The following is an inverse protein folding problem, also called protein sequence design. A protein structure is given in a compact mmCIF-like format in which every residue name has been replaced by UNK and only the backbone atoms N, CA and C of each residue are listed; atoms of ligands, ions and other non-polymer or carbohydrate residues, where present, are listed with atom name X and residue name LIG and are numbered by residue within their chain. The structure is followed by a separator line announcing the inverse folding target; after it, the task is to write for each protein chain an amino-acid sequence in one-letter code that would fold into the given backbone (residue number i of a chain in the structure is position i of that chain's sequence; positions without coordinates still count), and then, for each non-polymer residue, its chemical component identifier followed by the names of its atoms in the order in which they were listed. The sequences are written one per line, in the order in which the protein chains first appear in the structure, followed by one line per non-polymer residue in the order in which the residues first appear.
data_IF_999573557127
#
_entry.id   IF_999573557127
#
_cell.length_a   1.000
_cell.length_b   1.000
_cell.length_c   1.000
_cell.angle_alpha   90.00
_cell.angle_beta   90.00
_cell.angle_gamma   90.00
#
_symmetry.space_group_name_H-M   'P 1'
#
loop_
_entity.id
_entity.type
_entity.pdbx_description
1 polymer ?
#
# COMPACT_ATOMS: atom_id res chain seq x y z
N UNK A 1 -25.69 -12.51 3.37
CA UNK A 1 -26.13 -12.62 2.58
C UNK A 1 -25.22 -11.48 1.80
N UNK A 2 -24.07 -11.80 1.48
CA UNK A 2 -23.05 -11.11 1.35
C UNK A 2 -23.05 -10.38 -0.43
N UNK A 3 -23.41 -9.27 -0.60
CA UNK A 3 -23.36 -8.46 -2.07
C UNK A 3 -22.68 -9.29 -3.15
N UNK A 4 -21.59 -9.90 -2.94
CA UNK A 4 -20.64 -10.21 -3.38
C UNK A 4 -21.22 -11.66 -4.11
N UNK A 5 -22.02 -12.06 -3.49
CA UNK A 5 -22.94 -13.54 -3.96
C UNK A 5 -23.58 -13.30 -4.87
N UNK A 6 -24.46 -12.09 -5.16
CA UNK A 6 -25.42 -11.51 -5.99
C UNK A 6 -24.73 -11.46 -7.53
N UNK A 7 -23.43 -11.04 -7.38
CA UNK A 7 -22.60 -11.11 -8.60
C UNK A 7 -21.77 -12.02 -8.69
N UNK A 8 -21.94 -13.95 -8.05
CA UNK A 8 -21.29 -14.53 -8.67
C UNK A 8 -21.64 -15.09 -9.90
N UNK A 9 -20.82 -15.79 -10.67
CA UNK A 9 -21.32 -16.03 -12.24
C UNK A 9 -21.41 -17.86 -11.90
N UNK A 10 -22.70 -18.38 -12.80
CA UNK A 10 -22.80 -19.33 -12.56
C UNK A 10 -22.79 -20.13 -13.99
N UNK A 11 -22.25 -21.30 -14.02
CA UNK A 11 -21.98 -21.90 -15.59
C UNK A 11 -23.38 -22.85 -15.08
N UNK A 12 -24.37 -22.58 -16.56
CA UNK A 12 -25.50 -23.61 -16.68
C UNK A 12 -24.71 -24.49 -17.65
N UNK A 13 -25.18 -25.60 -17.50
CA UNK A 13 -24.46 -27.09 -18.07
C UNK A 13 -26.13 -27.53 -18.64
N UNK A 14 -25.85 -27.97 -20.27
CA UNK A 14 -26.94 -28.06 -20.89
C UNK A 14 -27.04 -29.92 -20.09
N UNK A 15 -28.13 -30.53 -20.74
CA UNK A 15 -28.52 -31.74 -20.51
C UNK A 15 -27.29 -32.68 -20.92
N UNK A 16 -26.53 -32.27 -22.05
CA UNK A 16 -25.45 -32.96 -22.58
C UNK A 16 -23.96 -32.80 -21.41
N UNK A 17 -24.36 -31.83 -20.67
CA UNK A 17 -23.34 -31.15 -19.77
C UNK A 17 -22.16 -30.18 -20.66
N UNK A 18 -22.63 -29.77 -21.59
CA UNK A 18 -21.80 -29.00 -21.79
C UNK A 18 -21.85 -27.61 -21.11
N UNK A 19 -21.20 -26.99 -21.34
CA UNK A 19 -21.21 -25.47 -21.08
C UNK A 19 -22.20 -24.43 -22.07
N UNK A 20 -23.30 -23.89 -21.29
CA UNK A 20 -24.17 -23.50 -22.19
C UNK A 20 -23.54 -21.80 -22.29
N UNK A 21 -24.12 -21.28 -21.06
CA UNK A 21 -23.32 -19.76 -20.48
C UNK A 21 -23.18 -19.64 -19.52
N UNK A 22 -22.89 -17.98 -19.08
CA UNK A 22 -22.60 -17.22 -17.92
C UNK A 22 -23.90 -17.09 -17.69
N UNK A 23 -24.47 -17.13 -15.93
CA UNK A 23 -25.64 -16.78 -15.51
C UNK A 23 -25.27 -16.15 -14.34
N UNK A 24 -26.17 -15.23 -13.69
CA UNK A 24 -25.90 -14.40 -12.35
C UNK A 24 -26.56 -15.66 -11.42
N UNK A 25 -25.65 -15.65 -10.08
CA UNK A 25 -26.04 -17.23 -8.87
C UNK A 25 -27.74 -16.66 -8.45
N UNK A 26 -27.80 -15.85 -8.58
CA UNK A 26 -29.28 -15.27 -7.81
C UNK A 26 -30.66 -15.60 -9.04
N UNK A 27 -30.21 -14.99 -9.81
CA UNK A 27 -31.30 -14.94 -10.89
C UNK A 27 -30.35 -15.41 -12.20
N UNK A 28 -30.90 -17.15 -12.38
CA UNK A 28 -30.51 -17.86 -13.84
C UNK A 28 -31.08 -17.70 -14.71
N UNK A 29 -32.02 -16.75 -15.02
CA UNK A 29 -32.67 -16.05 -16.52
C UNK A 29 -32.05 -15.08 -16.72
N UNK A 30 -31.22 -14.10 -16.10
CA UNK A 30 -29.87 -13.27 -16.70
C UNK A 30 -28.89 -13.64 -16.67
N UNK A 31 -28.77 -13.44 -18.05
CA UNK A 31 -27.55 -13.62 -18.81
C UNK A 31 -26.38 -12.57 -18.22
N UNK A 32 -24.86 -13.28 -17.64
CA UNK A 32 -23.75 -12.14 -17.07
C UNK A 32 -23.76 -11.03 -18.20
N UNK A 33 -23.67 -11.41 -19.22
CA UNK A 33 -23.03 -10.20 -20.51
C UNK A 33 -24.30 -10.54 -21.23
N UNK A 34 -25.32 -10.56 -21.05
CA UNK A 34 -26.74 -10.58 -22.13
C UNK A 34 -27.03 -9.12 -21.80
N UNK A 35 -27.61 -8.56 -23.42
CA UNK A 35 -28.02 -7.15 -23.67
C UNK A 35 -28.09 -6.25 -22.82
N UNK A 36 -28.98 -6.69 -21.76
CA UNK A 36 -29.60 -5.96 -20.78
C UNK A 36 -28.81 -5.68 -19.81
N UNK A 37 -27.63 -6.65 -19.66
CA UNK A 37 -26.74 -6.66 -18.30
C UNK A 37 -25.47 -6.43 -18.97
N UNK A 38 -24.71 -6.29 -20.88
CA UNK A 38 -23.89 -5.64 -20.72
C UNK A 38 -23.10 -4.26 -20.69
N UNK A 39 -23.89 -2.95 -20.33
CA UNK A 39 -23.82 -1.81 -20.26
C UNK A 39 -23.11 -1.74 -18.64
N UNK A 40 -23.55 -2.34 -17.81
CA UNK A 40 -23.49 -2.70 -16.38
C UNK A 40 -21.36 -3.25 -16.26
N UNK A 41 -21.65 -4.37 -17.28
CA UNK A 41 -20.41 -5.34 -17.21
C UNK A 41 -19.62 -4.54 -18.01
N UNK A 42 -19.58 -4.23 -19.01
CA UNK A 42 -18.71 -2.89 -19.70
C UNK A 42 -18.36 -1.96 -18.68
N UNK A 43 -19.23 -1.07 -18.13
CA UNK A 43 -18.43 -0.84 -17.40
C UNK A 43 -17.59 -0.78 -16.13
N UNK A 44 -18.18 -1.74 -15.24
CA UNK A 44 -17.18 -2.67 -14.27
C UNK A 44 -15.79 -3.13 -14.75
N UNK A 45 -16.04 -3.65 -16.00
CA UNK A 45 -14.45 -3.34 -16.73
C UNK A 45 -14.17 -2.23 -17.34
N UNK A 46 -14.51 -1.32 -17.49
CA UNK A 46 -13.52 -0.30 -17.74
C UNK A 46 -13.25 0.64 -16.05
N UNK A 47 -14.02 0.43 -15.27
CA UNK A 47 -14.01 0.94 -14.27
C UNK A 47 -12.52 -0.06 -13.86
N UNK A 48 -12.25 -1.22 -13.21
CA UNK A 48 -11.77 -2.64 -13.15
C UNK A 48 -10.07 -1.98 -13.75
N UNK A 49 -10.81 -1.64 -15.29
CA UNK A 49 -9.29 -1.27 -15.75
C UNK A 49 -8.45 0.41 -15.43
N UNK A 50 -9.04 1.22 -15.08
CA UNK A 50 -9.14 1.89 -14.84
C UNK A 50 -8.63 2.42 -13.67
N UNK A 51 -9.14 1.41 -12.54
CA UNK A 51 -8.71 1.84 -11.04
C UNK A 51 -7.87 0.93 -10.47
N UNK A 52 -7.33 -0.54 -11.12
CA UNK A 52 -6.52 -1.28 -11.26
C UNK A 52 -5.40 -1.07 -12.39
N UNK A 53 -5.92 -1.58 -13.28
CA UNK A 53 -4.87 -1.77 -14.04
C UNK A 53 -3.99 -0.99 -14.71
N UNK A 54 -4.55 0.37 -14.62
CA UNK A 54 -3.86 1.33 -15.14
C UNK A 54 -2.53 2.32 -13.65
N UNK A 55 -3.30 2.43 -12.14
CA UNK A 55 -1.84 2.00 -11.20
C UNK A 55 -0.80 1.43 -11.40
N UNK A 56 -1.61 0.15 -11.69
CA UNK A 56 -0.41 -1.07 -11.79
C UNK A 56 0.70 -1.15 -12.59
N UNK A 57 -0.08 -0.83 -13.98
CA UNK A 57 1.03 -0.56 -15.30
C UNK A 57 1.72 0.30 -15.22
N UNK A 58 1.24 1.88 -14.56
CA UNK A 58 1.86 2.91 -14.33
C UNK A 58 3.05 3.12 -13.32
N UNK A 59 2.53 2.52 -12.00
CA UNK A 59 3.86 2.02 -11.01
C UNK A 59 4.83 1.26 -11.70
N UNK A 60 4.93 -0.03 -12.32
CA UNK A 60 5.83 -0.52 -12.90
C UNK A 60 6.58 0.29 -13.77
N UNK A 61 5.95 0.83 -14.65
CA UNK A 61 6.57 1.29 -16.11
C UNK A 61 7.34 2.52 -15.74
N UNK A 62 6.58 3.09 -14.60
CA UNK A 62 7.76 4.39 -14.10
C UNK A 62 8.69 4.70 -14.04
N UNK A 63 9.30 3.72 -13.33
CA UNK A 63 11.05 3.79 -13.19
C UNK A 63 11.82 3.51 -14.06
N UNK A 64 11.49 2.61 -15.66
CA UNK A 64 11.57 2.96 -16.43
C UNK A 64 12.14 4.52 -17.29
N UNK A 65 13.13 4.26 -17.60
CA UNK A 65 14.12 5.56 -18.14
C UNK A 65 13.43 6.08 -18.98
N UNK A 66 13.09 5.04 -19.81
CA UNK A 66 12.40 4.84 -21.92
C UNK A 66 10.63 5.12 -21.23
N UNK A 67 10.35 5.39 -20.27
CA UNK A 67 9.42 5.90 -20.04
C UNK A 67 9.02 7.15 -19.24
N UNK A 68 9.65 7.42 -18.79
CA UNK A 68 10.01 8.85 -18.49
C UNK A 68 10.54 9.70 -19.43
N UNK A 69 11.24 9.39 -20.25
CA UNK A 69 12.03 9.86 -21.45
C UNK A 69 10.89 10.25 -22.31
N UNK A 70 9.61 9.21 -22.68
CA UNK A 70 8.35 9.35 -23.39
C UNK A 70 7.71 10.16 -22.97
N UNK A 71 7.45 10.34 -21.59
CA UNK A 71 6.21 11.48 -20.80
C UNK A 71 6.99 12.36 -21.25
N UNK A 72 8.29 12.84 -20.99
CA UNK A 72 9.11 13.52 -20.86
C UNK A 72 8.89 14.57 -22.32
N UNK A 73 8.92 13.98 -22.76
CA UNK A 73 8.99 14.30 -24.65
C UNK A 73 8.01 15.27 -25.28
N UNK A 74 6.64 14.27 -24.67
CA UNK A 74 5.20 15.16 -24.95
C UNK A 74 5.15 16.22 -23.58
N UNK A 75 4.36 17.16 -24.43
CA UNK A 75 4.37 18.29 -23.20
C UNK A 75 3.02 17.97 -21.80
N UNK A 76 3.18 16.34 -22.12
CA UNK A 76 2.71 16.21 -20.85
C UNK A 76 3.43 15.76 -19.34
N UNK A 77 4.27 17.20 -19.10
CA UNK A 77 4.61 17.22 -18.12
C UNK A 77 3.71 17.27 -16.91
N UNK A 78 3.18 16.08 -16.39
CA UNK A 78 1.94 15.64 -15.90
C UNK A 78 2.42 15.58 -13.78
N UNK A 79 2.73 16.85 -13.60
CA UNK A 79 3.24 16.86 -12.09
C UNK A 79 2.82 15.64 -11.27
N UNK A 80 1.00 15.73 -11.42
CA UNK A 80 0.25 15.10 -10.48
C UNK A 80 1.08 13.70 -11.06
N UNK A 81 1.17 13.18 -12.17
CA UNK A 81 2.05 11.67 -12.26
C UNK A 81 3.26 11.60 -11.42
N UNK A 82 3.76 12.28 -11.55
CA UNK A 82 5.03 12.47 -10.77
C UNK A 82 4.76 12.15 -9.17
N UNK A 83 3.70 13.29 -8.84
CA UNK A 83 3.58 13.37 -7.34
C UNK A 83 3.32 11.75 -7.38
N UNK A 84 1.82 11.44 -7.88
CA UNK A 84 1.90 9.95 -7.36
C UNK A 84 2.39 8.28 -7.30
N UNK A 85 3.16 8.50 -8.58
CA UNK A 85 4.41 7.68 -8.56
C UNK A 85 5.56 8.16 -7.13
N UNK A 86 5.79 9.07 -7.26
CA UNK A 86 6.51 9.48 -5.96
C UNK A 86 5.44 9.23 -4.27
N UNK A 87 4.83 9.45 -4.44
CA UNK A 87 3.81 8.94 -2.88
C UNK A 87 3.71 7.19 -2.71
N UNK A 88 3.84 6.15 -4.00
CA UNK A 88 4.50 4.90 -3.54
C UNK A 88 5.37 4.63 -3.88
N UNK A 89 6.41 5.35 -4.35
CA UNK A 89 7.97 4.72 -4.55
C UNK A 89 8.77 5.40 -3.91
N UNK A 90 8.55 6.34 -2.81
CA UNK A 90 9.13 6.90 -2.18
C UNK A 90 9.95 6.37 -0.93
N UNK A 91 9.23 5.27 -0.53
CA UNK A 91 10.00 4.61 0.13
C UNK A 91 10.44 3.89 0.17
N UNK A 92 10.92 3.38 -1.51
CA UNK A 92 11.81 2.07 -2.10
C UNK A 92 13.00 2.73 -2.21
N UNK A 93 14.37 1.60 -2.33
CA UNK A 93 15.58 2.60 -2.42
C UNK A 93 15.92 3.11 -3.81
N UNK A 94 16.10 4.05 -4.74
CA UNK A 94 16.64 4.65 -5.44
C UNK A 94 18.13 4.69 -6.07
N UNK A 95 18.69 4.05 -5.12
CA UNK A 95 20.20 3.66 -5.88
C UNK A 95 20.82 5.05 -5.55
N UNK A 96 20.63 6.27 -5.38
CA UNK A 96 21.54 6.51 -4.72
C UNK A 96 22.71 6.82 -3.60
N UNK A 97 22.76 6.15 -2.72
CA UNK A 97 24.01 5.68 -2.05
C UNK A 97 24.38 4.50 -2.30
N UNK A 98 24.87 4.10 -3.75
CA UNK A 98 25.51 3.01 -4.21
C UNK A 98 24.70 1.81 -3.98
N UNK A 99 23.21 1.96 -3.36
CA UNK A 99 22.38 0.89 -3.44
C UNK A 99 21.94 0.30 -4.89
N UNK A 100 20.94 -0.50 -4.96
CA UNK A 100 20.33 -1.05 -6.20
C UNK A 100 19.14 -0.33 -6.23
N UNK A 101 18.79 0.45 -7.36
CA UNK A 101 17.41 0.70 -7.57
C UNK A 101 16.05 -0.03 -7.57
N UNK A 102 15.08 -0.39 -6.62
CA UNK A 102 14.12 -0.85 -6.51
C UNK A 102 12.88 -0.35 -6.30
N UNK A 103 12.49 0.90 -7.05
CA UNK A 103 11.37 1.50 -7.53
C UNK A 103 10.39 0.75 -8.53
N UNK A 104 10.67 -0.39 -8.97
CA UNK A 104 9.92 -0.74 -9.69
C UNK A 104 9.07 -2.20 -8.92
N UNK A 105 9.84 -2.61 -7.41
CA UNK A 105 9.18 -3.09 -6.84
C UNK A 105 7.91 -2.56 -6.51
N UNK A 106 7.41 -1.69 -6.66
CA UNK A 106 6.56 -0.96 -5.97
C UNK A 106 4.96 -1.32 -7.30
N UNK A 107 4.97 -1.45 -7.78
CA UNK A 107 4.50 -2.07 -9.33
C UNK A 107 4.33 -3.43 -8.51
N UNK A 108 5.42 -4.14 -8.60
CA UNK A 108 5.25 -6.15 -8.48
C UNK A 108 4.85 -6.14 -6.75
N UNK A 109 4.67 -4.91 -5.95
CA UNK A 109 4.28 -5.50 -4.61
C UNK A 109 2.40 -5.26 -4.94
N UNK A 110 1.99 -4.38 -5.45
CA UNK A 110 0.56 -3.91 -5.89
C UNK A 110 0.10 -5.17 -6.62
N UNK A 111 0.97 -5.76 -7.79
CA UNK A 111 0.68 -6.65 -8.33
C UNK A 111 0.79 -8.33 -7.72
N UNK A 112 1.12 -8.18 -6.54
CA UNK A 112 1.59 -9.85 -5.54
C UNK A 112 0.04 -9.25 -4.63
N UNK A 113 -0.44 -8.24 -4.10
CA UNK A 113 -1.54 -7.69 -3.37
C UNK A 113 -2.69 -8.34 -4.41
N UNK A 114 -2.83 -8.01 -5.55
CA UNK A 114 -4.17 -8.56 -6.32
C UNK A 114 -3.99 -9.66 -6.61
N UNK A 115 -3.04 -10.67 -6.83
CA UNK A 115 -2.94 -12.31 -7.00
C UNK A 115 -3.21 -12.48 -5.51
N UNK A 116 -2.93 -12.34 -4.50
CA UNK A 116 -3.19 -12.80 -3.55
C UNK A 116 -5.17 -12.78 -3.05
N UNK A 117 -5.32 -11.49 -3.30
CA UNK A 117 -6.99 -11.65 -3.69
C UNK A 117 -7.66 -12.17 -4.61
N UNK A 118 -7.00 -12.24 -5.78
CA UNK A 118 -7.32 -12.84 -7.25
C UNK A 118 -7.60 -14.44 -6.57
N UNK A 119 -6.57 -14.99 -5.63
CA UNK A 119 -6.32 -15.79 -5.25
C UNK A 119 -7.81 -16.39 -4.21
N UNK A 120 -8.49 -15.52 -3.13
CA UNK A 120 -9.23 -15.55 -2.73
C UNK A 120 -10.78 -15.67 -3.46
N UNK A 121 -10.98 -15.32 -4.88
CA UNK A 121 -11.87 -15.22 -5.05
C UNK A 121 -12.32 -15.94 -6.54
N UNK A 122 -11.51 -16.44 -7.15
CA UNK A 122 -10.95 -17.33 -8.77
C UNK A 122 -11.63 -18.36 -8.37
N UNK A 123 -12.10 -19.21 -7.28
CA UNK A 123 -12.64 -20.57 -7.50
C UNK A 123 -13.74 -20.92 -6.80
N UNK A 124 -15.08 -21.94 -6.94
CA UNK A 124 -15.55 -22.73 -6.12
C UNK A 124 -15.01 -23.42 -5.11
N UNK A 125 -13.99 -23.78 -5.65
CA UNK A 125 -12.35 -25.10 -4.83
C UNK A 125 -12.43 -24.18 -3.61
N UNK A 126 -12.98 -24.05 -2.51
CA UNK A 126 -12.35 -23.38 -1.30
C UNK A 126 -11.29 -23.68 -1.14
N UNK A 127 -11.07 -25.04 -0.87
CA UNK A 127 -10.12 -25.38 0.11
C UNK A 127 -8.85 -25.34 -1.15
N UNK A 128 -8.97 -25.19 -2.37
CA UNK A 128 -7.28 -24.72 -3.40
C UNK A 128 -7.26 -23.45 -3.27
N UNK A 129 -8.13 -22.11 -3.34
CA UNK A 129 -7.85 -21.15 -3.01
C UNK A 129 -7.15 -20.98 -1.80
N UNK A 130 -7.83 -21.87 -0.91
CA UNK A 130 -7.12 -21.01 0.45
C UNK A 130 -5.43 -21.72 0.05
N UNK A 131 -4.94 -22.84 -0.04
CA UNK A 131 -3.44 -23.06 -0.13
C UNK A 131 -3.09 -22.12 -1.57
N UNK A 132 -3.80 -21.96 -1.62
CA UNK A 132 -2.94 -21.06 -3.50
C UNK A 132 -2.54 -19.59 -2.77
N UNK A 133 -4.05 -19.12 -1.75
CA UNK A 133 -3.66 -17.66 -1.38
C UNK A 133 -1.93 -17.62 -0.19
N UNK A 134 -2.23 -18.80 0.90
CA UNK A 134 -1.06 -19.26 1.70
C UNK A 134 0.34 -19.26 0.97
N UNK A 135 0.19 -19.89 0.01
CA UNK A 135 1.34 -20.00 -0.91
C UNK A 135 1.64 -18.55 -1.59
N UNK A 136 0.91 -17.82 -2.18
CA UNK A 136 1.33 -16.44 -2.45
C UNK A 136 1.82 -15.61 -1.18
N UNK A 137 1.03 -15.73 -0.02
CA UNK A 137 1.89 -14.87 0.87
C UNK A 137 2.72 -15.11 1.17
N UNK A 138 3.44 -16.44 1.30
CA UNK A 138 4.35 -17.21 1.50
C UNK A 138 5.48 -16.56 0.60
N UNK A 139 5.27 -16.80 -0.81
CA UNK A 139 6.00 -16.53 -1.74
C UNK A 139 6.69 -14.70 -1.55
N UNK A 140 5.27 -14.02 -1.53
CA UNK A 140 5.81 -12.34 -1.06
C UNK A 140 6.68 -11.91 -0.31
N UNK A 141 6.51 -12.66 0.94
CA UNK A 141 7.32 -12.94 2.30
C UNK A 141 9.06 -12.98 1.76
N UNK A 142 8.93 -14.32 1.06
CA UNK A 142 10.40 -14.35 0.67
C UNK A 142 10.81 -13.43 -0.08
N UNK A 143 9.92 -12.90 -1.24
CA UNK A 143 10.46 -11.91 -2.18
C UNK A 143 10.85 -10.65 -1.54
N UNK A 144 10.42 -9.88 -0.24
CA UNK A 144 10.23 -9.38 0.69
C UNK A 144 11.68 -9.33 1.57
N UNK A 145 12.44 -10.29 2.04
CA UNK A 145 13.19 -11.04 2.61
C UNK A 145 14.72 -11.30 1.53
N UNK A 146 14.42 -11.34 0.54
CA UNK A 146 15.10 -11.87 -0.68
C UNK A 146 15.57 -9.90 -1.18
N UNK A 147 14.52 -9.23 -1.46
CA UNK A 147 15.00 -8.16 -2.34
C UNK A 147 15.49 -7.00 -1.44
N UNK A 148 14.94 -7.04 -0.30
CA UNK A 148 15.02 -5.71 0.88
C UNK A 148 14.61 -4.41 0.39
N UNK A 149 13.38 -4.48 -0.27
CA UNK A 149 13.40 -3.07 -1.26
C UNK A 149 12.99 -1.63 -0.53
N UNK A 150 12.87 -1.69 0.79
CA UNK A 150 12.46 -0.69 1.38
C UNK A 150 13.86 0.19 1.98
N UNK A 151 13.52 1.49 1.53
CA UNK A 151 14.47 2.08 2.33
C UNK A 151 14.99 2.74 3.77
N UNK A 152 13.83 1.98 5.01
CA UNK A 152 14.16 1.80 6.02
C UNK A 152 13.42 0.71 5.98
N UNK A 153 14.27 0.17 7.20
CA UNK A 153 14.67 -1.25 7.46
C UNK A 153 13.03 -1.66 8.48
N UNK A 154 12.72 -0.37 9.29
CA UNK A 154 11.59 -0.49 9.80
C UNK A 154 10.22 -0.53 9.34
N UNK A 155 10.14 0.11 7.86
CA UNK A 155 9.08 -0.74 6.80
C UNK A 155 8.64 -2.25 6.46
N UNK A 156 10.25 -2.26 6.31
CA UNK A 156 10.10 -4.04 6.01
C UNK A 156 9.72 -4.68 7.24
N UNK A 157 9.94 -4.60 8.54
CA UNK A 157 9.72 -5.54 9.57
C UNK A 157 7.92 -5.24 9.47
N UNK A 158 7.16 -3.68 9.08
CA UNK A 158 5.42 -3.92 9.40
C UNK A 158 5.14 -4.65 8.16
N UNK A 159 5.96 -4.45 7.27
CA UNK A 159 5.43 -5.49 5.81
C UNK A 159 5.32 -6.77 6.12
N UNK A 160 6.49 -7.27 6.43
CA UNK A 160 6.77 -8.67 6.66
C UNK A 160 5.45 -9.31 8.16
N UNK A 161 5.71 -8.33 9.39
CA UNK A 161 4.24 -8.89 10.21
C UNK A 161 3.08 -8.80 9.73
N UNK A 162 3.13 -7.40 8.96
CA UNK A 162 1.49 -7.48 8.23
C UNK A 162 1.14 -8.59 7.56
N UNK A 163 2.20 -9.37 6.83
CA UNK A 163 1.69 -10.45 6.03
C UNK A 163 1.72 -11.88 6.94
N UNK A 164 2.66 -11.95 7.58
CA UNK A 164 3.08 -13.04 8.81
C UNK A 164 1.23 -12.90 9.46
N UNK A 165 1.30 -12.18 9.98
CA UNK A 165 -0.48 -11.79 10.73
C UNK A 165 -1.50 -12.39 9.78
N UNK A 166 -1.46 -11.73 8.17
CA UNK A 166 -2.31 -12.41 7.53
C UNK A 166 -2.22 -13.86 7.28
N UNK A 167 -1.10 -14.27 7.41
CA UNK A 167 -0.97 -16.00 7.06
C UNK A 167 -1.39 -16.49 7.87
N UNK A 168 -1.52 -16.50 9.30
CA UNK A 168 -2.03 -16.97 10.27
C UNK A 168 -3.57 -16.70 10.42
N UNK A 169 -3.99 -15.79 9.99
CA UNK A 169 -5.11 -15.49 10.23
C UNK A 169 -6.12 -16.73 8.73
N UNK A 170 -4.98 -16.57 7.67
CA UNK A 170 -5.55 -17.15 6.24
C UNK A 170 -5.43 -18.67 6.90
N UNK A 171 -4.54 -19.15 7.45
CA UNK A 171 -4.35 -20.59 8.04
C UNK A 171 -5.71 -21.14 9.14
N UNK A 172 -5.94 -20.25 10.44
CA UNK A 172 -6.77 -20.57 11.24
C UNK A 172 -8.31 -20.27 9.92
N UNK A 173 -8.55 -19.45 9.82
CA UNK A 173 -9.69 -19.68 8.71
C UNK A 173 -10.02 -20.03 7.65
N UNK A 174 -8.73 -21.30 7.00
CA UNK A 174 -8.72 -22.42 6.47
C UNK A 174 -9.51 -23.51 7.57
N UNK A 175 -8.39 -23.66 8.24
CA UNK A 175 -8.32 -24.90 9.40
C UNK A 175 -10.10 -24.88 9.93
N UNK A 176 -10.55 -23.85 10.44
CA UNK A 176 -11.97 -23.72 10.83
C UNK A 176 -13.36 -24.12 9.47
N UNK A 177 -12.52 -23.99 8.73
CA UNK A 177 -13.63 -24.58 7.61
C UNK A 177 -13.45 -25.81 6.97
N UNK A 178 -12.52 -26.10 7.05
CA UNK A 178 -12.55 -28.23 6.93
C UNK A 178 -12.91 -28.83 7.93
N UNK A 179 -12.94 -28.30 9.40
CA UNK A 179 -13.72 -28.83 10.48
C UNK A 179 -15.28 -28.62 10.18
N UNK A 180 -15.82 -27.56 10.07
CA UNK A 180 -16.87 -27.33 10.30
C UNK A 180 -17.88 -28.32 9.32
N UNK A 181 -17.66 -29.24 8.53
CA UNK A 181 -17.87 -30.49 7.35
C UNK A 181 -17.91 -31.27 8.90
N UNK A 182 -17.42 -31.30 10.24
CA UNK A 182 -17.01 -32.41 10.72
C UNK A 182 -17.62 -32.46 12.01
N UNK A 183 -18.45 -31.30 12.56
CA UNK A 183 -17.96 -31.20 14.08
C UNK A 183 -19.42 -31.15 15.37
N UNK A 184 -18.95 -31.54 16.13
CA UNK A 184 -19.42 -31.26 17.89
C UNK A 184 -19.13 -30.17 18.36
N UNK A 185 -19.84 -29.65 19.58
CA UNK A 185 -20.18 -28.47 19.68
C UNK A 185 -18.71 -28.21 20.62
N UNK A 186 -18.03 -28.93 21.26
CA UNK A 186 -16.96 -28.26 21.79
C UNK A 186 -15.73 -27.89 21.37
N UNK A 187 -15.47 -28.12 20.09
CA UNK A 187 -14.82 -27.81 19.35
C UNK A 187 -14.76 -26.67 18.18
N UNK A 188 -15.88 -25.62 18.31
CA UNK A 188 -16.11 -24.51 17.72
C UNK A 188 -15.51 -23.40 18.74
N UNK A 189 -15.72 -23.57 19.96
CA UNK A 189 -15.72 -22.57 20.80
C UNK A 189 -14.03 -21.95 20.58
N UNK A 190 -13.20 -23.06 20.58
CA UNK A 190 -11.81 -23.32 20.86
C UNK A 190 -11.09 -22.55 19.35
N UNK A 191 -12.08 -22.84 18.09
CA UNK A 191 -11.89 -22.28 16.54
C UNK A 191 -12.39 -20.72 17.09
N UNK A 192 -13.04 -20.34 17.40
CA UNK A 192 -13.86 -19.08 17.45
C UNK A 192 -12.77 -18.47 18.36
N UNK A 193 -12.28 -18.85 19.38
CA UNK A 193 -11.40 -18.18 20.22
C UNK A 193 -9.48 -18.00 19.39
N UNK A 194 -9.40 -18.89 18.88
CA UNK A 194 -7.92 -18.65 17.58
C UNK A 194 -8.04 -18.38 16.66
N UNK A 195 -9.79 -17.99 15.80
CA UNK A 195 -10.03 -16.89 15.18
C UNK A 195 -9.61 -15.38 15.71
N UNK A 196 -10.51 -15.53 16.83
CA UNK A 196 -10.24 -13.75 17.27
C UNK A 196 -9.29 -13.04 17.74
N UNK A 197 -8.34 -14.37 18.13
CA UNK A 197 -6.73 -14.08 18.50
C UNK A 197 -6.15 -13.79 17.00
N UNK A 198 -5.98 -14.39 16.50
CA UNK A 198 -5.53 -14.11 14.74
C UNK A 198 -6.28 -13.02 14.46
N UNK A 199 -7.40 -12.57 14.75
CA UNK A 199 -7.75 -10.88 14.38
C UNK A 199 -7.07 -9.45 15.16
N UNK A 200 -7.00 -10.48 16.21
CA UNK A 200 -6.17 -9.00 17.85
C UNK A 200 -5.03 -8.56 17.13
N UNK A 201 -4.05 -9.84 16.90
CA UNK A 201 -2.86 -9.37 16.76
C UNK A 201 -2.82 -8.18 15.61
N UNK A 202 -3.03 -8.21 14.48
CA UNK A 202 -2.95 -7.37 13.49
C UNK A 202 -3.33 -5.70 14.37
N UNK A 203 -4.40 -6.12 14.92
CA UNK A 203 -5.49 -4.81 15.27
C UNK A 203 -4.68 -4.29 16.28
N UNK A 204 -3.98 -4.90 17.21
CA UNK A 204 -3.07 -4.33 18.67
C UNK A 204 -2.02 -3.91 17.86
N UNK A 205 -1.46 -4.24 17.03
CA UNK A 205 0.20 -4.04 16.32
C UNK A 205 -0.64 -2.40 15.87
N UNK A 206 -1.34 -2.42 14.84
CA UNK A 206 -1.52 -0.83 14.34
C UNK A 206 -2.04 -0.38 15.82
N UNK A 207 -2.53 -0.31 16.50
CA UNK A 207 -3.00 0.89 17.60
C UNK A 207 -1.53 0.97 18.32
N UNK A 208 -0.31 0.19 18.50
CA UNK A 208 0.79 0.51 18.84
C UNK A 208 1.48 1.10 18.34
N UNK A 209 1.85 0.94 16.43
CA UNK A 209 2.26 2.02 15.53
C UNK A 209 1.86 3.31 15.96
N UNK A 210 0.27 3.03 15.59
CA UNK A 210 -0.50 4.75 15.66
C UNK A 210 0.09 5.63 17.18
N UNK A 211 0.02 4.47 18.39
CA UNK A 211 0.25 5.70 19.53
C UNK A 211 2.02 6.05 19.43
N UNK A 212 2.68 4.88 19.08
CA UNK A 212 3.88 5.17 18.90
C UNK A 212 4.35 6.73 17.88
N UNK A 213 3.64 6.73 17.01
CA UNK A 213 3.88 7.51 15.45
C UNK A 213 3.25 9.22 16.56
N UNK A 214 1.59 9.00 17.53
CA UNK A 214 1.73 10.35 18.13
C UNK A 214 2.11 10.89 19.47
N UNK A 215 2.83 9.39 19.88
CA UNK A 215 4.11 9.69 20.74
C UNK A 215 4.89 10.58 20.33
N UNK A 216 5.49 9.96 19.05
CA UNK A 216 7.27 10.51 18.38
C UNK A 216 7.08 11.77 17.84
N UNK A 217 5.42 12.67 17.45
CA UNK A 217 5.10 13.50 16.97
C UNK A 217 5.17 14.78 18.31
N UNK A 218 4.38 14.29 19.32
CA UNK A 218 4.09 14.96 20.51
C UNK A 218 5.92 15.31 20.82
N UNK A 219 6.49 14.24 21.12
CA UNK A 219 7.92 14.44 21.73
C UNK A 219 8.74 15.05 20.66
N UNK A 220 8.70 15.10 19.53
CA UNK A 220 9.31 15.85 19.04
C UNK A 220 9.01 17.81 18.38
N UNK A 221 7.51 17.88 18.41
CA UNK A 221 7.18 19.24 19.35
C UNK A 221 7.36 19.97 20.32
N UNK A 222 7.43 19.23 21.84
CA UNK A 222 7.71 19.38 23.06
C UNK A 222 9.44 19.83 22.74
N UNK A 223 10.12 18.96 22.10
CA UNK A 223 12.07 19.48 22.29
C UNK A 223 11.75 20.28 21.11
N UNK A 224 11.02 21.03 19.92
CA UNK A 224 11.04 22.22 19.47
C UNK A 224 10.73 23.10 20.47
N UNK A 225 9.97 22.84 20.75
CA UNK A 225 9.31 24.40 21.99
C UNK A 225 10.29 24.48 23.14
N UNK A 226 10.95 23.52 23.28
CA UNK A 226 12.30 23.93 24.77
C UNK A 226 13.13 24.19 23.71
N UNK A 227 13.62 23.84 22.52
CA UNK A 227 14.69 24.82 21.70
C UNK A 227 14.55 26.17 21.25
N UNK A 228 13.10 26.55 20.83
CA UNK A 228 12.82 28.02 21.11
C UNK A 228 13.13 28.69 22.04
N UNK A 229 12.43 28.08 23.42
CA UNK A 229 13.09 28.37 25.09
C UNK A 229 14.37 28.80 25.11
N UNK A 230 14.91 27.94 24.61
CA UNK A 230 16.50 28.37 25.18
C UNK A 230 17.23 29.56 24.20
N UNK A 231 17.11 28.97 22.82
CA UNK A 231 17.19 30.33 22.05
C UNK A 231 16.55 31.70 22.13
N UNK A 232 15.49 31.83 22.88
CA UNK A 232 14.82 33.11 23.20
C UNK A 232 15.71 34.04 24.21
N UNK A 233 16.08 32.70 25.65
CA UNK A 233 16.92 33.36 26.55
C UNK A 233 18.26 33.37 26.28
N UNK A 234 18.91 32.91 25.47
CA UNK A 234 20.04 32.93 25.03
C UNK A 234 19.98 34.33 24.18
N UNK A 235 19.02 34.66 23.70
CA UNK A 235 19.12 36.24 22.85
C UNK A 235 19.35 37.19 23.97
N UNK A 236 18.10 37.04 25.19
CA UNK A 236 18.07 37.84 25.93
C UNK A 236 19.24 38.05 26.69
N UNK A 237 20.16 36.98 27.03
CA UNK A 237 21.55 37.06 27.09
C UNK A 237 22.68 37.86 26.59
N UNK A 238 22.51 38.71 25.59
CA UNK A 238 23.46 39.36 24.97
C UNK A 238 23.29 40.71 25.12
N UNK A 239 24.79 41.11 26.24
CA UNK A 239 24.39 42.11 26.37
C UNK A 239 24.46 43.37 25.42
N UNK A 240 23.22 43.94 25.44
CA UNK A 240 23.20 45.17 24.71
C UNK A 240 24.33 45.87 25.23
N UNK A 241 25.44 45.75 24.35
CA UNK A 241 26.59 46.76 24.15
C UNK A 241 26.59 47.50 22.83
N UNK A 242 25.70 48.31 23.05
CA UNK A 242 24.92 49.45 22.27
C UNK A 242 25.81 50.66 23.17
N UNK A 243 27.12 50.85 23.36
CA UNK A 243 27.53 52.39 23.09
C UNK A 243 28.01 52.59 22.01
N UNK A 244 27.97 54.22 21.35
CA UNK A 244 28.54 54.53 20.16
C UNK A 244 29.96 55.08 20.32
N UNK A 245 30.43 54.54 18.95
CA UNK A 245 31.65 55.20 18.33
C UNK A 245 31.87 56.04 17.67
N UNK A 246 31.28 57.52 17.93
CA UNK A 246 31.21 58.80 16.96
C UNK A 246 32.91 58.83 16.43
N UNK A 247 33.08 58.63 15.47
CA UNK A 247 34.01 59.76 14.56
C UNK A 247 33.43 60.31 13.38
N UNK A 248 32.72 61.22 13.05
CA UNK A 248 33.19 62.42 12.95
C UNK A 248 34.74 62.28 12.37
N UNK A 249 35.47 62.51 11.10
CA UNK A 249 36.33 63.39 10.55
C UNK A 249 36.22 63.51 9.14
N UNK A 250 35.81 64.84 8.63
CA UNK A 250 35.58 64.94 7.58
C UNK A 250 36.77 64.89 6.20
N UNK A 251 36.38 65.40 4.92
CA UNK A 251 37.63 66.07 3.94
C UNK A 251 38.26 65.51 3.37
N UNK A 252 38.33 66.15 1.92
CA UNK A 252 39.26 66.09 1.35
C UNK A 252 40.04 64.42 0.81
N UNK A 253 40.08 64.45 -0.78
CA UNK A 253 40.72 65.51 -1.68
C UNK A 253 40.73 64.96 -3.33
N UNK A 254 40.43 65.65 -3.48
CA UNK A 254 41.16 66.17 -5.48
C UNK A 254 41.31 64.49 -6.12
N UNK A 255 41.14 64.32 -7.69
CA UNK A 255 41.66 64.57 -8.43
C UNK A 255 42.20 62.91 -8.70
N UNK A 256 43.35 63.25 -10.26
CA UNK A 256 43.08 63.77 -11.62
C UNK A 256 44.06 62.36 -12.37
N UNK A 257 43.78 62.16 -13.37
CA UNK A 257 44.57 61.54 -14.71
C UNK A 257 45.03 59.87 -14.43
N UNK A 258 44.96 59.23 -15.02
CA UNK A 258 45.25 58.77 -16.42
C UNK A 258 43.68 57.62 -17.18
#
# INVERSE_FOLDING_TARGET
YTSLIILQPVYLHDPHGRLHSLHAYVDPTVEYFGSDHLPYALTALVLSFALILIPLLLLFLYPLRSFQTFLNNRQWQCTTLHIFADSFQGCYKDGTNGTRDYRWFAGLHLLLRFIIVFCYDTSNYYRVNAVLMVISIALYMVLLAIFHPYKKHLHLRYDMLLLFGLLLWCTALQVSVMQFDSFDEYDFAMHLFLLVLAALIPSVFFAGIILRWIIGKKLHYCMMLRLRRMNSLRGSMRPFNNRPLFTDDDDENSGVDT
#
